data_IF_463697444200
#
_entry.id   IF_463697444200
#
_cell.length_a   1.000
_cell.length_b   1.000
_cell.length_c   1.000
_cell.angle_alpha   90.00
_cell.angle_beta   90.00
_cell.angle_gamma   90.00
#
_symmetry.space_group_name_H-M   'P 1'
#
loop_
_entity.id
_entity.type
_entity.pdbx_description
1 polymer ?
#
# COMPACT_ATOMS: atom_id res chain seq x y z
N UNK A 1 -7.81 6.71 -13.05
CA UNK A 1 -7.77 7.71 -11.96
C UNK A 1 -6.53 8.01 -12.31
N UNK A 2 -5.70 7.88 -11.44
CA UNK A 2 -4.33 8.58 -11.23
C UNK A 2 -3.50 8.89 -12.41
N UNK A 3 -3.57 8.02 -13.20
CA UNK A 3 -2.70 8.13 -14.96
C UNK A 3 -3.23 9.48 -16.02
N UNK A 4 -4.78 9.17 -15.87
CA UNK A 4 -5.57 10.10 -16.19
C UNK A 4 -4.77 11.78 -15.78
N UNK A 5 -5.12 12.46 -14.51
CA UNK A 5 -4.58 12.90 -13.74
C UNK A 5 -3.15 13.63 -14.01
N UNK A 6 -2.58 12.66 -13.86
CA UNK A 6 -0.84 13.00 -14.61
C UNK A 6 -0.24 13.02 -16.06
N UNK A 7 -1.16 12.60 -16.80
CA UNK A 7 -1.31 13.22 -18.35
C UNK A 7 -1.60 14.37 -18.41
N UNK A 8 -2.68 15.07 -17.71
CA UNK A 8 -2.83 16.48 -17.16
C UNK A 8 -1.93 17.11 -16.38
N UNK A 9 -0.77 16.54 -16.17
CA UNK A 9 0.56 17.02 -15.37
C UNK A 9 0.23 17.92 -13.91
N UNK A 10 -1.06 16.66 -13.16
CA UNK A 10 -1.23 17.04 -12.24
C UNK A 10 -1.09 15.55 -11.30
N UNK A 11 -0.35 15.66 -10.06
CA UNK A 11 0.34 14.76 -9.16
C UNK A 11 -0.59 15.10 -7.84
N UNK A 12 -1.17 14.11 -7.71
CA UNK A 12 -2.09 14.03 -6.31
C UNK A 12 -0.96 14.15 -5.03
N UNK A 13 0.12 13.85 -4.63
CA UNK A 13 1.03 13.65 -3.73
C UNK A 13 0.28 12.97 -2.22
N UNK A 14 -0.75 12.74 -1.85
CA UNK A 14 -1.22 12.34 -0.79
C UNK A 14 -2.06 11.12 -1.05
N UNK A 15 -1.76 10.29 -1.57
CA UNK A 15 -2.63 9.00 -2.09
C UNK A 15 -2.40 8.32 -0.63
N UNK A 16 -3.34 7.79 -0.37
CA UNK A 16 -3.69 7.38 1.31
C UNK A 16 -4.85 6.39 1.43
N UNK A 17 -5.52 5.26 2.11
CA UNK A 17 -6.58 4.69 2.21
C UNK A 17 -7.75 5.64 2.59
N UNK A 18 -7.41 6.63 3.66
CA UNK A 18 -8.09 7.48 3.72
C UNK A 18 -8.99 8.67 2.63
N UNK A 19 -8.36 8.71 1.39
CA UNK A 19 -8.61 9.46 -0.19
C UNK A 19 -8.54 8.46 -1.34
N UNK A 20 -9.48 7.05 -0.97
CA UNK A 20 -9.28 6.17 -1.71
C UNK A 20 -10.93 5.68 -1.19
N UNK A 21 -11.75 5.93 -2.10
CA UNK A 21 -13.41 5.67 -1.50
C UNK A 21 -14.04 4.55 -2.94
N UNK A 22 -14.20 3.47 -2.17
CA UNK A 22 -14.84 2.38 -2.41
C UNK A 22 -16.58 2.50 -2.70
N UNK A 23 -17.04 2.29 -4.02
CA UNK A 23 -18.31 2.20 -3.98
C UNK A 23 -18.57 0.20 -4.55
N UNK A 24 -19.19 0.02 -3.56
CA UNK A 24 -19.37 -1.77 -3.56
C UNK A 24 -20.69 -1.96 -4.17
N UNK A 25 -21.33 -1.10 -4.41
CA UNK A 25 -22.82 -1.36 -5.02
C UNK A 25 -21.92 -1.34 -6.39
N UNK A 26 -21.56 -0.57 -7.24
CA UNK A 26 -21.22 -0.49 -8.49
C UNK A 26 -19.36 -0.65 -8.69
N UNK A 27 -18.78 -0.97 -8.20
CA UNK A 27 -17.28 -1.50 -8.03
C UNK A 27 -16.47 -0.37 -8.63
N UNK A 28 -16.98 1.11 -8.18
CA UNK A 28 -16.53 1.92 -8.67
C UNK A 28 -15.59 2.90 -7.51
N UNK A 29 -13.92 2.74 -7.88
CA UNK A 29 -13.29 3.30 -7.31
C UNK A 29 -13.09 4.99 -7.16
N UNK A 30 -13.18 5.23 -6.76
CA UNK A 30 -12.62 7.24 -6.85
C UNK A 30 -11.95 7.37 -6.27
N UNK A 31 -10.61 8.62 -6.30
CA UNK A 31 -9.39 9.21 -5.39
C UNK A 31 -10.02 10.29 -5.42
N UNK A 32 -10.08 11.32 -3.85
CA UNK A 32 -10.18 12.35 -3.69
C UNK A 32 -9.41 13.25 -3.05
N UNK A 33 -9.41 14.41 -2.91
CA UNK A 33 -8.35 15.24 -2.61
C UNK A 33 -6.91 15.30 -2.89
N UNK A 34 -7.33 15.70 -4.10
CA UNK A 34 -5.96 15.98 -4.78
C UNK A 34 -5.42 17.20 -3.98
N UNK A 35 -4.32 16.81 -3.75
CA UNK A 35 -3.26 17.63 -3.03
C UNK A 35 -2.76 18.60 -3.55
N UNK A 36 -3.58 19.73 -3.86
CA UNK A 36 -3.96 20.84 -4.45
C UNK A 36 -3.22 21.97 -3.56
N UNK A 37 -3.77 21.99 -2.17
CA UNK A 37 -3.18 22.37 -0.68
C UNK A 37 -1.93 22.45 -0.29
N UNK A 38 -1.28 21.74 -1.23
CA UNK A 38 0.39 21.45 -0.75
C UNK A 38 1.17 22.08 -2.01
N UNK A 39 0.85 22.55 -3.14
CA UNK A 39 1.26 22.96 -4.11
C UNK A 39 1.81 25.58 -3.56
N UNK A 40 0.81 25.05 -2.70
CA UNK A 40 1.12 26.76 -2.14
C UNK A 40 1.50 26.64 -1.04
N UNK A 41 2.22 25.79 -0.60
CA UNK A 41 2.60 25.61 1.42
C UNK A 41 3.99 24.81 0.72
N UNK A 42 4.45 25.97 -0.25
CA UNK A 42 6.23 25.49 -0.04
C UNK A 42 6.96 26.72 1.00
N UNK A 43 6.40 26.66 1.81
CA UNK A 43 6.73 27.55 2.89
C UNK A 43 7.47 26.46 4.08
N UNK A 44 8.37 26.06 3.86
CA UNK A 44 9.03 25.64 5.18
C UNK A 44 8.80 25.64 6.32
N UNK A 45 7.56 25.43 7.13
CA UNK A 45 7.60 26.18 8.29
C UNK A 45 8.48 25.57 8.75
N UNK A 46 8.90 26.86 9.78
CA UNK A 46 10.83 27.52 10.09
C UNK A 46 10.60 26.57 11.10
N UNK A 47 10.01 25.43 11.16
CA UNK A 47 9.92 24.73 12.82
C UNK A 47 10.17 23.25 12.45
N UNK A 48 10.43 23.05 11.00
CA UNK A 48 11.03 21.48 10.54
C UNK A 48 9.92 20.31 11.04
N UNK A 49 8.42 20.80 11.23
CA UNK A 49 8.03 20.02 11.33
C UNK A 49 6.61 19.75 10.32
N UNK A 50 7.17 18.24 9.76
CA UNK A 50 6.37 17.39 8.76
C UNK A 50 4.86 17.17 9.11
N UNK A 51 4.12 18.13 8.67
CA UNK A 51 2.64 17.97 8.76
C UNK A 51 1.89 17.13 7.75
N UNK A 52 1.55 16.17 8.86
CA UNK A 52 0.66 14.64 8.34
C UNK A 52 1.53 13.33 8.73
N UNK A 53 1.14 12.30 8.78
CA UNK A 53 1.97 10.98 8.23
C UNK A 53 2.88 10.44 7.27
N UNK A 54 3.85 10.82 7.27
CA UNK A 54 4.57 10.72 5.91
C UNK A 54 5.23 9.20 5.88
N UNK A 55 4.43 8.36 6.50
CA UNK A 55 4.34 6.89 6.14
C UNK A 55 3.90 6.45 5.16
N UNK A 56 3.24 7.62 4.38
CA UNK A 56 3.04 7.19 3.01
C UNK A 56 3.28 8.02 1.85
N UNK A 57 3.84 8.80 2.45
CA UNK A 57 5.30 9.91 1.21
C UNK A 57 6.16 8.58 0.91
N UNK A 58 6.59 9.28 -0.60
CA UNK A 58 7.75 8.89 -1.86
C UNK A 58 9.01 9.45 -1.12
N UNK A 59 10.79 8.37 -0.94
CA UNK A 59 11.60 9.25 -0.78
C UNK A 59 11.98 10.33 -1.14
N UNK A 60 11.39 10.65 -2.47
CA UNK A 60 11.98 11.68 -3.33
C UNK A 60 11.21 13.26 -2.76
N UNK A 61 9.32 12.76 -2.32
CA UNK A 61 9.01 13.97 -1.34
C UNK A 61 9.31 14.13 -0.21
N UNK A 62 9.79 13.26 0.90
CA UNK A 62 10.98 13.33 1.70
C UNK A 62 11.84 14.30 1.72
N UNK A 63 12.72 14.07 0.43
CA UNK A 63 13.56 14.56 -0.03
C UNK A 63 13.61 16.02 -0.69
N UNK A 64 12.73 16.32 -0.55
CA UNK A 64 12.23 17.57 -1.19
C UNK A 64 12.36 17.70 -2.74
N UNK A 65 12.73 16.45 -3.21
CA UNK A 65 12.71 16.94 -4.56
C UNK A 65 11.72 16.64 -5.78
N UNK A 66 12.53 17.00 -6.82
CA UNK A 66 11.39 16.85 -7.95
C UNK A 66 10.34 15.51 -7.93
N UNK A 67 8.89 16.21 -7.53
CA UNK A 67 8.16 14.73 -7.45
C UNK A 67 7.02 14.78 -8.81
N UNK A 68 7.32 13.85 -9.41
CA UNK A 68 6.41 13.17 -10.64
C UNK A 68 4.94 12.04 -10.34
N UNK A 69 4.91 11.88 -10.92
CA UNK A 69 3.38 10.68 -11.32
C UNK A 69 3.60 9.51 -10.64
N UNK A 70 5.11 9.06 -10.50
CA UNK A 70 5.59 7.58 -9.89
C UNK A 70 5.74 7.95 -8.36
N UNK A 71 5.74 9.19 -7.82
CA UNK A 71 5.41 9.29 -6.19
C UNK A 71 4.19 8.75 -5.63
N UNK A 72 2.90 8.92 -6.88
CA UNK A 72 1.66 8.49 -6.56
C UNK A 72 1.82 7.04 -6.39
N UNK A 73 2.47 6.53 -7.63
CA UNK A 73 2.72 4.95 -7.92
C UNK A 73 2.88 4.52 -6.33
N UNK A 74 4.23 5.09 -6.12
CA UNK A 74 4.75 4.70 -4.89
C UNK A 74 4.14 4.86 -3.38
N UNK A 75 3.13 5.57 -3.17
CA UNK A 75 2.11 5.44 -2.18
C UNK A 75 0.90 4.94 -2.05
N UNK A 76 0.41 4.31 -3.77
CA UNK A 76 -0.04 3.45 -4.08
C UNK A 76 0.40 1.85 -3.55
N UNK A 77 1.41 1.75 -4.01
CA UNK A 77 2.32 0.74 -3.58
C UNK A 77 1.95 0.44 -1.81
N UNK A 78 2.50 1.80 -0.94
CA UNK A 78 2.16 1.07 0.51
C UNK A 78 0.96 1.22 0.88
N UNK A 79 0.14 1.85 0.07
CA UNK A 79 -1.72 1.88 0.51
C UNK A 79 -1.87 0.40 0.31
N UNK A 80 -1.54 -0.64 -1.10
CA UNK A 80 -1.71 -1.79 -1.38
C UNK A 80 -1.17 -2.53 -0.27
N UNK A 81 0.08 -2.55 0.10
CA UNK A 81 0.98 -2.94 1.21
C UNK A 81 0.22 -3.52 2.52
N UNK A 82 -0.23 -1.78 2.57
CA UNK A 82 -1.05 -2.18 4.15
C UNK A 82 -2.51 -2.47 3.65
N UNK A 83 -3.19 -2.50 2.91
CA UNK A 83 -4.51 -3.28 2.92
C UNK A 83 -4.43 -4.79 2.52
N UNK A 84 -3.28 -5.44 1.76
CA UNK A 84 -3.01 -6.73 1.82
C UNK A 84 -2.60 -7.33 3.12
N UNK A 85 -1.95 -6.88 3.97
CA UNK A 85 -1.00 -7.08 5.25
C UNK A 85 -1.66 -6.56 6.12
N UNK A 86 -2.66 -5.50 6.49
CA UNK A 86 -2.98 -5.36 7.56
C UNK A 86 -1.82 -4.17 8.10
N UNK A 87 -0.42 -3.74 8.05
CA UNK A 87 0.69 -3.31 8.36
C UNK A 87 1.33 -1.96 7.16
N UNK A 88 1.69 -1.07 8.04
CA UNK A 88 2.86 -0.17 6.94
C UNK A 88 3.68 -1.22 6.72
N UNK A 89 4.66 -0.68 5.34
CA UNK A 89 5.87 -1.31 4.94
C UNK A 89 7.19 -1.13 5.78
N UNK A 90 6.83 -0.03 6.50
CA UNK A 90 8.22 0.61 7.41
C UNK A 90 7.23 0.95 8.60
N UNK A 91 7.94 1.29 10.08
CA UNK A 91 7.68 1.46 11.00
C UNK A 91 8.85 1.71 12.20
N UNK A 92 8.46 2.82 12.92
CA UNK A 92 9.96 3.20 13.69
C UNK A 92 9.64 4.29 14.65
N UNK A 93 9.93 3.72 16.38
CA UNK A 93 9.20 4.76 17.58
C UNK A 93 9.67 6.14 17.57
N UNK A 94 10.25 6.61 16.16
CA UNK A 94 10.45 8.18 15.75
C UNK A 94 10.11 8.75 14.42
N UNK A 95 9.85 9.91 13.83
CA UNK A 95 9.79 10.20 12.57
C UNK A 95 11.32 10.10 12.06
N UNK A 96 12.45 10.36 12.62
CA UNK A 96 13.67 10.72 11.95
C UNK A 96 14.00 9.08 11.59
N UNK A 97 13.75 8.00 12.30
CA UNK A 97 14.00 6.56 11.53
C UNK A 97 12.76 6.76 11.32
N UNK A 98 11.75 6.65 10.95
CA UNK A 98 10.84 5.87 9.85
C UNK A 98 10.93 6.91 8.41
N UNK A 99 11.62 7.92 8.65
CA UNK A 99 12.41 8.82 7.58
C UNK A 99 13.49 8.12 6.55
N UNK A 100 14.41 8.07 7.67
CA UNK A 100 15.57 7.10 6.87
C UNK A 100 14.97 6.20 6.41
N UNK A 101 14.31 4.97 7.09
CA UNK A 101 13.85 3.76 6.57
C UNK A 101 13.17 3.84 5.09
N UNK A 102 12.62 4.74 5.32
CA UNK A 102 11.60 5.36 3.65
C UNK A 102 12.21 5.56 2.92
N UNK A 103 13.64 6.57 3.08
CA UNK A 103 14.37 6.80 2.34
C UNK A 103 15.39 5.50 1.99
N UNK A 104 15.85 4.88 2.68
CA UNK A 104 16.95 4.14 2.63
C UNK A 104 16.62 2.19 2.27
N UNK A 105 15.99 1.74 3.74
CA UNK A 105 15.85 0.42 3.64
C UNK A 105 14.86 0.10 2.86
N UNK A 106 15.16 -1.46 2.03
CA UNK A 106 13.74 -2.26 1.62
C UNK A 106 12.60 -2.54 2.13
N UNK A 107 11.83 -2.65 1.63
CA UNK A 107 10.45 -2.88 2.24
C UNK A 107 10.28 -4.33 2.44
N UNK A 108 10.01 -4.50 3.69
CA UNK A 108 9.88 -6.05 3.13
C UNK A 108 8.58 -6.89 2.90
N UNK A 109 9.10 -8.19 1.99
CA UNK A 109 8.21 -8.95 1.31
C UNK A 109 7.29 -9.03 1.24
N UNK A 110 5.74 -8.66 0.63
CA UNK A 110 4.32 -8.66 1.00
C UNK A 110 4.69 -10.58 1.70
N UNK A 111 4.87 -11.11 1.06
CA UNK A 111 4.91 -12.84 1.14
C UNK A 111 5.33 -13.33 2.39
N UNK A 112 5.64 -12.58 3.34
CA UNK A 112 6.80 -12.80 4.59
C UNK A 112 5.22 -13.00 5.52
N UNK A 113 4.29 -12.18 5.61
CA UNK A 113 3.39 -11.69 5.83
C UNK A 113 2.12 -12.23 5.27
N UNK A 114 2.41 -12.28 3.81
CA UNK A 114 0.73 -13.23 3.14
C UNK A 114 1.73 -14.32 2.11
N UNK A 115 2.14 -15.13 2.69
CA UNK A 115 3.04 -16.20 1.62
C UNK A 115 1.74 -16.83 0.88
N UNK A 116 0.24 -16.63 0.99
CA UNK A 116 -0.88 -17.00 -0.15
C UNK A 116 -1.10 -15.98 -0.95
N UNK A 117 -0.22 -14.79 -1.44
CA UNK A 117 -0.75 -14.09 -2.54
C UNK A 117 0.25 -14.70 -3.85
N UNK A 118 0.28 -14.31 -5.13
CA UNK A 118 1.06 -14.63 -5.69
C UNK A 118 2.46 -13.85 -6.17
N UNK A 119 3.19 -14.30 -6.23
CA UNK A 119 4.52 -14.26 -6.45
C UNK A 119 4.81 -12.77 -7.21
N UNK A 120 4.17 -13.20 -8.94
CA UNK A 120 3.66 -11.67 -9.28
C UNK A 120 3.25 -10.27 -8.62
N UNK A 121 2.17 -10.58 -8.14
CA UNK A 121 2.09 -9.50 -6.86
C UNK A 121 2.50 -8.92 -6.31
N UNK A 122 3.39 -9.56 -5.43
CA UNK A 122 4.48 -9.47 -4.76
C UNK A 122 5.62 -8.49 -5.14
N UNK A 123 6.29 -9.02 -6.66
CA UNK A 123 7.12 -8.28 -7.25
C UNK A 123 6.55 -6.59 -7.63
N UNK A 124 4.65 -6.59 -8.55
CA UNK A 124 4.72 -5.15 -8.80
C UNK A 124 4.46 -4.65 -7.46
N UNK A 125 4.25 -4.99 -6.19
CA UNK A 125 4.24 -4.32 -4.76
C UNK A 125 6.02 -3.71 -4.54
N UNK A 126 6.78 -4.68 -4.27
CA UNK A 126 8.17 -4.30 -4.38
C UNK A 126 8.69 -3.46 -5.41
N UNK A 127 8.09 -3.27 -6.74
CA UNK A 127 8.34 -2.23 -7.98
C UNK A 127 7.99 -0.96 -7.23
N UNK A 128 6.78 -1.02 -7.20
CA UNK A 128 6.38 0.24 -6.56
C UNK A 128 7.02 0.90 -5.52
N UNK A 129 7.25 0.36 -4.41
CA UNK A 129 8.33 0.61 -3.35
C UNK A 129 9.78 0.62 -3.49
N UNK A 130 10.02 0.74 -5.27
CA UNK A 130 11.44 0.95 -5.23
C UNK A 130 11.75 2.76 -5.18
N UNK A 131 13.06 2.32 -4.31
CA UNK A 131 12.97 3.84 -3.60
C UNK A 131 13.67 4.48 -4.72
N UNK A 132 14.44 4.32 -5.98
CA UNK A 132 14.10 5.23 -7.45
C UNK A 132 13.07 5.51 -7.88
N UNK A 133 12.45 6.90 -8.60
CA UNK A 133 11.56 6.53 -9.13
C UNK A 133 11.96 5.93 -10.44
N UNK A 134 12.79 5.91 -11.14
CA UNK A 134 13.20 5.33 -12.29
C UNK A 134 12.67 3.37 -12.14
N UNK A 135 12.70 2.85 -11.15
CA UNK A 135 13.29 2.02 -11.15
C UNK A 135 11.33 1.07 -11.10
N UNK A 136 10.47 2.39 -10.68
CA UNK A 136 9.11 2.20 -10.19
C UNK A 136 8.23 2.12 -11.40
N UNK A 137 6.93 1.43 -11.92
CA UNK A 137 5.96 1.51 -13.09
C UNK A 137 6.38 3.09 -14.11
N UNK A 138 6.37 3.24 -14.85
CA UNK A 138 6.78 4.56 -15.78
C UNK A 138 5.47 5.15 -15.54
N UNK A 139 4.04 4.84 -15.34
CA UNK A 139 3.07 5.50 -15.79
C UNK A 139 1.64 4.33 -15.23
N UNK A 140 0.35 4.85 -14.62
CA UNK A 140 -0.21 4.46 -13.93
C UNK A 140 -1.14 3.29 -14.80
N UNK A 141 -0.86 3.51 -15.90
CA UNK A 141 -1.28 2.65 -17.23
C UNK A 141 -0.65 1.39 -17.34
N UNK A 142 0.64 1.74 -17.01
CA UNK A 142 1.47 0.54 -17.03
C UNK A 142 1.91 -0.45 -15.36
N UNK A 143 1.21 -0.23 -14.89
CA UNK A 143 0.87 -0.84 -13.86
C UNK A 143 -0.69 -1.43 -13.54
N UNK A 144 -1.33 -0.41 -14.67
CA UNK A 144 -3.01 -1.29 -14.62
C UNK A 144 -2.60 -2.58 -15.19
N UNK A 145 -1.61 -2.69 -16.53
CA UNK A 145 -1.80 -3.60 -16.91
C UNK A 145 -0.92 -4.97 -16.65
N UNK A 146 0.03 -4.73 -15.40
CA UNK A 146 0.50 -5.43 -14.52
C UNK A 146 -0.32 -6.31 -14.00
N UNK A 147 -0.86 -5.53 -13.45
CA UNK A 147 -2.22 -5.95 -12.64
C UNK A 147 -3.53 -6.57 -12.53
N UNK A 148 -4.09 -6.31 -14.18
CA UNK A 148 -5.10 -6.76 -15.32
C UNK A 148 -4.37 -8.52 -15.45
N UNK A 149 -3.56 -8.43 -15.50
CA UNK A 149 -2.61 -9.76 -16.41
C UNK A 149 -2.18 -10.74 -15.25
N UNK A 150 -2.14 -10.04 -13.78
CA UNK A 150 -2.17 -10.95 -12.86
C UNK A 150 -3.64 -11.41 -11.99
N UNK A 151 -4.57 -10.64 -12.27
CA UNK A 151 -6.06 -11.43 -12.07
C UNK A 151 -6.53 -12.19 -12.65
N UNK A 152 -6.03 -11.97 -14.55
CA UNK A 152 -6.40 -13.25 -15.35
C UNK A 152 -6.03 -14.38 -15.15
N UNK A 153 -5.01 -14.30 -14.54
CA UNK A 153 -4.24 -16.13 -14.69
C UNK A 153 -5.48 -16.69 -13.22
N UNK A 154 -5.46 -17.82 -13.08
CA UNK A 154 -6.21 -18.48 -12.23
C UNK A 154 -5.51 -18.54 -11.18
N UNK A 155 -6.18 -18.22 -9.99
CA UNK A 155 -5.22 -18.26 -8.86
C UNK A 155 -5.43 -19.99 -8.57
N UNK A 156 -3.99 -20.02 -8.97
CA UNK A 156 -3.75 -21.72 -8.56
C UNK A 156 -4.31 -21.68 -7.21
N UNK A 157 -5.15 -23.22 -7.12
CA UNK A 157 -5.88 -22.96 -5.53
C UNK A 157 -4.83 -23.15 -4.37
N UNK A 158 -4.67 -22.12 -3.75
CA UNK A 158 -3.93 -22.32 -2.42
C UNK A 158 -4.45 -23.23 -1.65
N UNK A 159 -3.45 -24.33 -1.28
CA UNK A 159 -4.38 -25.53 -0.63
C UNK A 159 -5.21 -25.15 0.46
N UNK A 160 -6.34 -25.55 0.74
CA UNK A 160 -7.55 -25.11 1.48
C UNK A 160 -6.81 -25.08 2.91
N UNK A 161 -7.26 -24.11 3.42
CA UNK A 161 -7.00 -23.96 4.74
C UNK A 161 -8.20 -25.03 5.26
N UNK A 162 -7.87 -26.60 6.09
CA UNK A 162 -9.03 -26.41 6.83
C UNK A 162 -9.86 -25.87 8.13
N UNK A 163 -10.89 -25.91 8.14
CA UNK A 163 -11.65 -24.86 9.26
C UNK A 163 -11.43 -25.98 10.46
N UNK A 164 -11.19 -24.79 11.41
CA UNK A 164 -11.14 -25.58 12.62
C UNK A 164 -12.53 -26.60 13.02
N UNK A 165 -12.41 -27.88 12.67
CA UNK A 165 -13.55 -28.68 13.08
C UNK A 165 -13.87 -28.50 14.50
N UNK A 166 -15.20 -28.02 14.61
CA UNK A 166 -15.32 -27.95 16.19
C UNK A 166 -15.06 -29.13 16.53
N UNK A 167 -14.24 -28.87 17.79
CA UNK A 167 -14.08 -29.29 19.22
C UNK A 167 -15.28 -30.16 19.72
N UNK A 168 -16.39 -30.46 19.43
CA UNK A 168 -17.34 -31.27 20.41
C UNK A 168 -16.56 -31.52 21.69
N UNK A 169 -16.36 -30.87 22.50
CA UNK A 169 -16.21 -31.50 24.07
C UNK A 169 -17.58 -32.69 24.64
N UNK A 170 -16.72 -33.73 24.23
CA UNK A 170 -17.19 -35.08 24.98
C UNK A 170 -17.15 -34.66 27.07
N UNK A 171 -18.38 -34.20 27.31
CA UNK A 171 -18.19 -34.13 28.43
C UNK A 171 -18.51 -35.30 29.45
N UNK A 172 -17.51 -36.24 30.10
CA UNK A 172 -17.96 -37.04 30.48
C UNK A 172 -18.97 -36.92 31.99
N UNK A 173 -20.18 -37.89 31.66
CA UNK A 173 -21.19 -37.57 32.58
C UNK A 173 -20.61 -38.30 34.16
N UNK A 174 -21.06 -37.47 35.43
CA UNK A 174 -20.37 -38.49 36.46
C UNK A 174 -21.39 -39.35 36.75
N UNK A 175 -20.82 -40.82 37.03
CA UNK A 175 -21.63 -41.73 36.92
C UNK A 175 -22.43 -41.87 38.90
N UNK A 176 -24.35 -42.15 38.68
CA UNK A 176 -24.52 -42.35 40.07
C UNK A 176 -24.33 -43.45 40.13
N UNK A 177 -23.56 -43.49 41.00
CA UNK A 177 -23.66 -45.02 42.39
C UNK A 177 -24.12 -44.92 43.02
N UNK A 178 -25.09 -46.31 43.59
CA UNK A 178 -25.89 -46.25 44.68
C UNK A 178 -25.02 -46.68 46.18
#
# INVERSE_FOLDING_TARGET
>A
ALDHAHRQQVVHRDIKPANVMVDFTTDVVKVTDFGIARVTDSSRTKTGMVLGTPSFMSPEQLAGQRVDGRSDLYSLGVTLYQLLTGQLPFRADSMAALMFQIANEPAAAVTVLRPDLPVELARVLQRLLAKSPADRHPSGEALATDLRRIAEQPIAASAHRPRPQDATSSVPRPGRGA
#
